data_IF_370444943926
#
_entry.id   IF_370444943926
#
_cell.length_a   1.000
_cell.length_b   1.000
_cell.length_c   1.000
_cell.angle_alpha   90.00
_cell.angle_beta   90.00
_cell.angle_gamma   90.00
#
_symmetry.space_group_name_H-M   'P 1'
#
loop_
_entity.id
_entity.type
_entity.pdbx_description
1 polymer ?
#
# COMPACT_ATOMS: atom_id res chain seq x y z
N UNK A 1 -15.56 -9.77 12.71
CA UNK A 1 -14.57 -9.33 13.34
C UNK A 1 -14.42 -8.08 12.17
N UNK A 2 -14.06 -6.90 12.99
CA UNK A 2 -13.65 -5.67 12.46
C UNK A 2 -12.66 -5.21 11.63
N UNK A 3 -13.00 -4.36 10.18
CA UNK A 3 -11.59 -4.52 9.31
C UNK A 3 -10.55 -3.60 9.96
N UNK A 4 -9.44 -4.38 9.77
CA UNK A 4 -8.11 -3.25 10.36
C UNK A 4 -7.70 -2.39 9.53
N UNK A 5 -7.97 -1.20 10.20
CA UNK A 5 -7.29 0.16 9.27
C UNK A 5 -6.16 0.33 10.25
N UNK A 6 -5.02 0.97 9.00
CA UNK A 6 -4.05 1.80 8.79
C UNK A 6 -4.25 3.29 8.72
N UNK A 7 -3.84 3.79 9.88
CA UNK A 7 -4.28 5.33 9.27
C UNK A 7 -3.01 5.84 8.70
N UNK A 8 -2.62 7.01 8.53
CA UNK A 8 -1.74 7.38 7.78
C UNK A 8 -0.64 7.96 8.31
N UNK A 9 -0.79 8.71 9.72
CA UNK A 9 0.39 8.43 10.73
C UNK A 9 0.96 6.97 10.66
N UNK A 10 0.22 5.83 10.63
CA UNK A 10 1.06 4.69 11.55
C UNK A 10 1.34 3.41 10.26
N UNK A 11 1.21 4.60 8.77
CA UNK A 11 1.50 3.11 7.90
C UNK A 11 2.96 2.76 7.67
N UNK A 12 4.25 4.02 8.14
CA UNK A 12 5.01 3.13 8.25
C UNK A 12 5.13 2.29 8.90
N UNK A 13 4.53 2.43 10.15
CA UNK A 13 5.06 1.13 11.18
C UNK A 13 4.31 0.01 10.80
N UNK A 14 3.37 -0.24 10.02
CA UNK A 14 2.57 -1.44 9.73
C UNK A 14 3.12 -1.93 8.60
N UNK A 15 3.63 -0.98 7.71
CA UNK A 15 4.34 -1.72 6.09
C UNK A 15 5.43 -1.63 6.54
N UNK A 16 6.58 -1.04 7.02
CA UNK A 16 7.81 -0.88 7.24
C UNK A 16 8.40 0.03 5.82
N UNK A 17 7.95 -0.08 4.83
CA UNK A 17 8.33 0.50 3.36
C UNK A 17 7.78 1.76 3.00
N UNK A 18 6.07 2.29 3.30
CA UNK A 18 6.21 2.84 2.64
C UNK A 18 5.60 4.72 3.64
N UNK A 19 6.77 5.40 3.73
CA UNK A 19 6.36 6.80 3.66
C UNK A 19 5.00 6.98 4.17
N UNK A 20 4.36 7.93 4.80
CA UNK A 20 3.20 8.56 4.81
C UNK A 20 3.00 9.73 3.96
N UNK A 21 4.02 10.06 3.44
CA UNK A 21 4.27 10.97 1.90
C UNK A 21 4.15 10.14 0.98
N UNK A 22 4.44 9.24 0.75
CA UNK A 22 4.92 8.29 -0.26
C UNK A 22 3.39 7.73 -0.23
N UNK A 23 2.80 7.32 0.72
CA UNK A 23 1.56 6.15 0.49
C UNK A 23 0.27 7.80 -0.07
N UNK A 24 0.48 8.77 0.14
CA UNK A 24 -0.06 9.71 -0.34
C UNK A 24 -0.17 10.08 -2.08
N UNK A 25 0.95 10.11 -1.91
CA UNK A 25 1.39 10.44 -3.87
C UNK A 25 0.84 9.02 -4.39
N UNK A 26 1.12 7.80 -4.24
CA UNK A 26 0.58 6.85 -4.58
C UNK A 26 -0.60 6.63 -4.76
N UNK A 27 -1.44 6.87 -3.50
CA UNK A 27 -2.99 7.19 -3.83
C UNK A 27 -3.53 7.99 -4.75
N UNK A 28 -2.67 9.34 -5.13
CA UNK A 28 -3.12 9.74 -5.95
C UNK A 28 -2.89 9.83 -7.72
N UNK A 29 -1.19 9.36 -7.34
CA UNK A 29 -0.63 8.76 -8.77
C UNK A 29 -0.69 7.28 -9.70
N UNK A 30 -1.01 6.18 -8.55
CA UNK A 30 -1.40 4.95 -8.92
C UNK A 30 -2.92 4.50 -8.66
N UNK A 31 -3.62 4.02 -10.08
CA UNK A 31 -4.70 3.51 -9.95
C UNK A 31 -5.03 1.84 -9.47
N UNK A 32 -4.32 1.42 -8.81
CA UNK A 32 -4.13 0.31 -8.03
C UNK A 32 -4.05 0.78 -6.72
N UNK A 33 -3.34 1.32 -6.58
CA UNK A 33 -3.10 2.14 -5.26
C UNK A 33 -4.47 1.89 -4.17
N UNK A 34 -4.64 1.22 -2.69
CA UNK A 34 -5.72 1.26 -2.36
C UNK A 34 -6.09 3.01 -1.83
N UNK A 35 -7.77 2.95 -1.85
CA UNK A 35 -7.92 4.48 -1.75
C UNK A 35 -8.61 4.52 -0.30
N UNK A 36 -7.90 5.65 0.43
CA UNK A 36 -8.76 5.71 1.99
C UNK A 36 -10.26 5.45 2.48
N UNK A 37 -10.34 4.59 3.28
CA UNK A 37 -12.16 4.92 3.42
C UNK A 37 -11.88 5.43 4.68
N UNK A 38 -13.60 5.93 5.34
CA UNK A 38 -13.15 7.02 6.48
C UNK A 38 -13.94 6.01 7.57
N UNK A 39 -13.66 6.32 8.79
CA UNK A 39 -14.00 5.61 9.86
C UNK A 39 -14.08 6.44 11.25
N UNK A 40 -15.20 6.79 11.08
CA UNK A 40 -15.84 8.01 12.04
C UNK A 40 -15.10 9.02 11.57
N UNK A 41 -14.27 9.49 12.52
CA UNK A 41 -13.70 11.26 12.15
C UNK A 41 -11.97 10.90 11.62
N UNK A 42 -11.50 9.28 11.68
CA UNK A 42 -10.39 9.60 10.99
C UNK A 42 -10.10 8.82 9.11
N UNK A 43 -9.33 8.95 8.94
CA UNK A 43 -9.33 8.44 7.30
C UNK A 43 -8.32 7.23 7.42
N UNK A 44 -8.17 6.25 6.76
CA UNK A 44 -7.43 5.07 6.57
C UNK A 44 -7.56 4.31 5.61
N UNK A 45 -6.38 3.16 5.25
CA UNK A 45 -6.54 2.29 4.09
C UNK A 45 -6.76 0.55 5.10
N UNK A 46 -7.41 0.09 4.13
CA UNK A 46 -7.56 -1.36 4.77
C UNK A 46 -6.24 -1.82 4.26
N UNK A 47 -5.73 -2.66 6.11
CA UNK A 47 -4.62 -3.08 5.93
C UNK A 47 -4.12 -4.10 5.27
N UNK A 48 -5.42 -4.83 4.95
CA UNK A 48 -5.02 -6.02 3.90
C UNK A 48 -4.98 -5.69 2.50
N UNK A 49 -5.51 -4.50 1.91
CA UNK A 49 -5.20 -3.89 0.94
C UNK A 49 -4.07 -3.36 0.61
N UNK A 50 -2.87 -2.70 1.25
CA UNK A 50 -1.73 -2.04 1.19
C UNK A 50 -0.84 -3.36 1.43
N UNK A 51 -1.34 -4.25 2.32
CA UNK A 51 0.26 -5.34 2.23
C UNK A 51 -0.59 -6.38 0.72
N UNK A 52 -1.45 -6.14 0.14
CA UNK A 52 -1.70 -7.15 -1.25
C UNK A 52 -1.09 -6.57 -2.38
N UNK A 53 -1.25 -4.94 -2.20
CA UNK A 53 -0.41 -4.17 -2.91
C UNK A 53 1.38 -4.15 -3.31
N UNK A 54 1.44 -4.17 -1.36
CA UNK A 54 3.17 -4.34 -1.96
C UNK A 54 3.81 -5.47 -2.25
N UNK A 55 3.18 -6.85 -1.49
CA UNK A 55 3.38 -7.97 -1.99
C UNK A 55 3.22 -8.38 -3.63
N UNK A 56 2.15 -7.77 -4.47
CA UNK A 56 2.56 -7.57 -5.45
C UNK A 56 3.38 -6.64 -6.71
N UNK A 57 3.76 -5.66 -5.84
CA UNK A 57 4.79 -4.66 -6.48
C UNK A 57 6.44 -5.56 -6.51
N UNK A 58 6.19 -6.07 -4.88
CA UNK A 58 7.24 -6.84 -4.53
C UNK A 58 7.61 -8.15 -6.08
N UNK A 59 6.58 -9.10 -5.79
CA UNK A 59 6.64 -9.95 -6.77
C UNK A 59 6.94 -9.38 -8.33
N UNK A 60 6.64 -8.34 -8.96
CA UNK A 60 6.68 -7.70 -10.16
C UNK A 60 8.06 -7.12 -10.60
N UNK A 61 9.17 -6.64 -9.14
CA UNK A 61 9.71 -6.52 -9.28
C UNK A 61 11.14 -7.80 -9.57
N UNK A 62 10.43 -8.88 -8.87
CA UNK A 62 11.41 -10.10 -9.50
C UNK A 62 11.18 -10.80 -10.37
N UNK A 63 9.82 -10.75 -11.03
CA UNK A 63 9.95 -10.82 -12.51
C UNK A 63 10.18 -10.18 -13.60
N UNK A 64 10.45 -9.22 -13.18
CA UNK A 64 11.31 -8.40 -14.58
C UNK A 64 12.33 -8.42 -14.85
N UNK A 65 13.52 -9.04 -13.78
CA UNK A 65 14.64 -9.44 -13.73
C UNK A 65 15.37 -10.33 -14.44
N UNK A 66 14.28 -11.66 -15.15
CA UNK A 66 14.35 -12.97 -15.68
C UNK A 66 14.03 -12.75 -17.06
N UNK A 67 13.84 -11.42 -17.61
CA UNK A 67 13.73 -11.15 -19.24
C UNK A 67 15.12 -10.76 -20.07
N UNK A 68 15.85 -10.65 -19.27
CA UNK A 68 17.59 -10.25 -20.13
C UNK A 68 17.96 -10.72 -20.76
N UNK A 69 18.18 -12.17 -20.07
CA UNK A 69 19.22 -13.42 -20.51
C UNK A 69 18.69 -14.32 -21.51
N UNK A 70 18.09 -14.44 -22.82
CA UNK A 70 18.35 -15.23 -23.72
C UNK A 70 18.55 -14.54 -24.88
#
# INVERSE_FOLDING_TARGET
>A
MYPIVTIPNKVRLVTGLLSRTRALELEKSDPEFPKRIRIGHSTGWLTSELQSYLSKKAGQSANADTRQAA
#
